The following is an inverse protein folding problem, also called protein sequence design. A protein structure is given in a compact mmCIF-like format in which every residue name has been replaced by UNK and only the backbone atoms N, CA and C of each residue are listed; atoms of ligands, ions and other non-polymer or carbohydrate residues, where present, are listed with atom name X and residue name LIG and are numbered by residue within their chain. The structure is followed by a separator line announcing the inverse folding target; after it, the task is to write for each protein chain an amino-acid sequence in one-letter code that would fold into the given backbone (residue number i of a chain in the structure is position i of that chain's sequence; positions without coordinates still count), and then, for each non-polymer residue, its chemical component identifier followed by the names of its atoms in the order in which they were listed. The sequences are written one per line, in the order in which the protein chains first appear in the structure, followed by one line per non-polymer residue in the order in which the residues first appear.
data_IF_559464579818
#
_entry.id   IF_559464579818
#
_cell.length_a   1.000
_cell.length_b   1.000
_cell.length_c   1.000
_cell.angle_alpha   90.00
_cell.angle_beta   90.00
_cell.angle_gamma   90.00
#
_symmetry.space_group_name_H-M   'P 1'
#
loop_
_entity.id
_entity.type
_entity.pdbx_description
1 polymer ?
#
# COMPACT_ATOMS: atom_id res chain seq x y z
N UNK A 1 7.12 -9.46 9.43
CA UNK A 1 7.16 -8.12 8.06
C UNK A 1 8.52 -7.94 7.64
N UNK A 2 9.02 -7.27 8.61
CA UNK A 2 10.31 -6.36 8.34
C UNK A 2 11.75 -6.90 8.21
N UNK A 3 11.57 -8.29 9.33
CA UNK A 3 12.49 -9.20 9.17
C UNK A 3 13.07 -9.53 7.55
N UNK A 4 11.83 -10.11 7.12
CA UNK A 4 12.18 -10.49 5.77
C UNK A 4 12.36 -9.59 4.55
N UNK A 5 12.29 -8.31 4.78
CA UNK A 5 12.87 -7.16 4.50
C UNK A 5 14.22 -7.03 4.28
N UNK A 6 14.87 -7.32 5.13
CA UNK A 6 16.23 -7.35 5.24
C UNK A 6 17.29 -7.81 3.92
N UNK A 7 16.82 -8.72 2.78
CA UNK A 7 17.62 -9.48 2.02
C UNK A 7 16.83 -8.57 0.70
N UNK A 8 16.21 -7.92 0.36
CA UNK A 8 15.45 -7.20 -0.68
C UNK A 8 16.82 -6.44 -1.08
N UNK A 9 17.08 -6.59 -2.28
CA UNK A 9 18.15 -4.94 -2.52
C UNK A 9 17.71 -3.87 -3.38
N UNK A 10 16.48 -3.96 -3.63
CA UNK A 10 15.64 -3.06 -4.63
C UNK A 10 15.78 -1.82 -3.50
N UNK A 11 15.14 -1.11 -3.97
CA UNK A 11 15.19 0.53 -2.99
C UNK A 11 13.60 0.18 -2.58
N UNK A 12 13.89 0.66 -1.24
CA UNK A 12 12.99 0.44 -0.61
C UNK A 12 11.88 1.94 0.20
N UNK A 13 10.54 1.75 0.25
CA UNK A 13 10.36 2.72 0.92
C UNK A 13 9.25 2.83 1.39
N UNK A 14 9.05 3.23 3.03
CA UNK A 14 8.16 3.02 4.06
C UNK A 14 6.81 4.08 4.00
N UNK A 15 5.82 2.98 3.91
CA UNK A 15 4.92 4.30 3.72
C UNK A 15 3.82 4.13 5.07
N UNK A 16 3.55 4.54 5.94
CA UNK A 16 2.50 4.51 6.83
C UNK A 16 1.12 5.57 6.38
N UNK A 17 0.25 4.29 6.32
CA UNK A 17 -0.80 4.64 5.95
C UNK A 17 -1.82 4.93 7.44
N UNK A 18 -3.41 5.80 7.66
CA UNK A 18 -3.97 5.78 8.34
C UNK A 18 -3.48 7.29 9.19
N UNK A 19 -2.98 7.48 9.11
CA UNK A 19 -2.23 8.61 10.04
C UNK A 19 -3.51 9.70 10.64
N UNK A 20 -4.77 9.73 9.87
CA UNK A 20 -6.11 10.91 10.02
C UNK A 20 -6.32 9.80 11.72
N UNK A 21 -6.14 8.34 12.24
CA UNK A 21 -6.50 7.85 13.11
C UNK A 21 -5.58 7.34 14.13
N UNK A 22 -4.37 8.13 13.94
CA UNK A 22 -3.18 7.95 14.97
C UNK A 22 -2.69 9.40 15.81
N UNK A 23 -2.46 9.39 16.74
CA UNK A 23 -1.83 10.64 17.00
C UNK A 23 -0.04 10.42 16.75
N UNK A 24 0.27 11.99 16.28
CA UNK A 24 1.38 11.95 16.04
C UNK A 24 2.67 11.80 16.54
N UNK A 25 3.04 11.57 17.58
CA UNK A 25 3.92 10.96 18.69
C UNK A 25 4.11 8.94 18.69
N UNK A 26 2.79 8.44 18.23
CA UNK A 26 3.24 7.59 18.08
C UNK A 26 3.45 6.81 16.71
N UNK A 27 3.00 8.11 15.50
CA UNK A 27 3.62 7.69 14.19
C UNK A 27 5.08 8.05 14.03
N UNK A 28 5.77 9.07 14.82
CA UNK A 28 7.01 9.52 15.02
C UNK A 28 8.14 7.70 15.65
N UNK A 29 7.30 7.67 16.47
CA UNK A 29 8.00 6.36 17.25
C UNK A 29 8.00 4.86 16.54
N UNK A 30 6.74 4.91 15.61
CA UNK A 30 6.92 3.69 14.61
C UNK A 30 8.02 4.15 13.65
N UNK A 31 7.67 5.01 13.01
CA UNK A 31 8.81 5.64 11.48
C UNK A 31 10.24 5.38 12.28
N UNK A 32 10.60 5.89 13.46
CA UNK A 32 11.75 5.57 13.91
C UNK A 32 12.32 4.05 14.29
N UNK A 33 11.63 2.91 14.83
CA UNK A 33 11.45 2.10 14.93
C UNK A 33 11.64 1.11 13.88
N UNK A 34 10.88 1.55 12.46
CA UNK A 34 10.83 0.86 11.42
C UNK A 34 12.18 1.06 10.13
N UNK A 35 12.28 2.42 10.38
CA UNK A 35 14.19 2.49 9.62
C UNK A 35 15.57 2.10 10.36
N UNK A 36 14.68 2.19 11.94
CA UNK A 36 16.17 1.34 12.38
C UNK A 36 16.18 -0.13 11.82
N UNK A 37 15.57 -0.77 11.61
CA UNK A 37 15.16 -1.96 11.32
C UNK A 37 15.52 -2.33 10.14
N UNK A 38 15.39 -1.33 9.18
CA UNK A 38 15.33 -1.56 7.49
C UNK A 38 15.75 -0.56 6.76
N UNK A 39 16.98 -0.06 5.95
CA UNK A 39 17.05 1.15 5.51
C UNK A 39 16.11 1.53 4.47
N UNK A 40 15.24 1.84 5.00
CA UNK A 40 13.96 2.52 4.04
C UNK A 40 14.73 3.77 3.27
N UNK A 41 14.50 4.56 1.89
CA UNK A 41 15.09 5.47 1.29
C UNK A 41 14.81 6.47 1.57
N UNK A 42 13.15 6.56 1.67
CA UNK A 42 12.21 7.70 2.44
C UNK A 42 11.20 6.98 2.97
N UNK A 43 10.43 7.88 4.28
CA UNK A 43 9.32 7.11 4.64
C UNK A 43 8.09 8.46 4.15
N UNK A 44 6.93 7.69 4.19
CA UNK A 44 5.67 8.80 4.07
C UNK A 44 4.93 8.60 5.16
N UNK A 45 4.15 9.36 5.48
CA UNK A 45 2.83 9.53 6.53
C UNK A 45 1.79 9.79 5.39
N UNK A 46 0.76 8.86 5.45
CA UNK A 46 -0.56 9.34 4.30
C UNK A 46 -1.65 8.93 5.14
N UNK A 47 -2.18 9.91 4.74
CA UNK A 47 -4.21 8.91 5.07
C UNK A 47 -4.66 9.19 3.69
N UNK A 48 -4.45 7.89 3.42
CA UNK A 48 -5.51 7.40 1.77
C UNK A 48 -7.16 7.73 1.75
N UNK A 49 -7.57 7.66 3.17
CA UNK A 49 -8.81 8.46 2.85
C UNK A 49 -8.98 9.82 2.83
N UNK A 50 -8.51 10.41 3.52
CA UNK A 50 -8.74 12.18 3.31
C UNK A 50 -7.14 12.94 2.16
N UNK A 51 -6.72 11.61 1.54
CA UNK A 51 -5.56 12.51 0.31
C UNK A 51 -4.45 12.70 1.20
N UNK A 52 -4.38 13.12 2.71
CA UNK A 52 -3.34 14.32 3.02
C UNK A 52 -2.22 12.94 3.06
N UNK A 53 -0.69 13.90 2.57
CA UNK A 53 0.23 13.32 2.28
C UNK A 53 0.42 12.31 0.77
N UNK A 54 -0.57 11.98 0.14
CA UNK A 54 -0.90 10.82 -1.23
C UNK A 54 -0.47 11.60 -2.51
N UNK A 55 0.09 13.40 -1.76
CA UNK A 55 0.26 13.73 -3.24
C UNK A 55 1.90 13.80 -3.19
N UNK A 56 2.45 14.35 -2.16
CA UNK A 56 4.01 14.15 -2.14
C UNK A 56 4.84 12.68 -1.99
N UNK A 57 4.02 11.38 -2.19
CA UNK A 57 4.19 10.26 -2.27
C UNK A 57 4.39 9.74 -4.18
N UNK A 58 3.16 10.89 -4.39
CA UNK A 58 2.38 10.30 -6.18
C UNK A 58 4.25 11.16 -6.93
N UNK A 59 4.47 12.86 -6.53
CA UNK A 59 5.28 13.43 -6.89
C UNK A 59 6.81 12.33 -6.66
N UNK A 60 7.21 11.86 -5.59
CA UNK A 60 8.20 11.27 -5.42
C UNK A 60 8.43 10.28 -6.10
N UNK A 61 7.56 9.34 -6.61
CA UNK A 61 7.51 8.27 -7.07
C UNK A 61 7.82 8.09 -8.42
N UNK A 62 6.87 9.33 -9.33
CA UNK A 62 7.27 10.37 -10.79
C UNK A 62 8.33 10.51 -11.04
N UNK A 63 9.52 11.33 -9.62
CA UNK A 63 11.20 11.72 -9.45
C UNK A 63 11.55 10.62 -9.82
N UNK A 64 11.26 9.30 -9.56
CA UNK A 64 12.26 8.18 -8.63
C UNK A 64 11.63 6.81 -10.09
N UNK A 65 10.84 7.02 -10.90
CA UNK A 65 10.65 5.90 -11.53
C UNK A 65 11.77 6.32 -12.85
N UNK A 66 12.13 4.63 -13.21
CA UNK A 66 13.42 5.09 -14.26
C UNK A 66 12.31 5.16 -15.66
N UNK A 67 12.84 5.80 -16.51
CA UNK A 67 12.25 5.80 -18.03
C UNK A 67 12.03 4.22 -18.37
N UNK A 68 10.99 4.57 -18.67
CA UNK A 68 11.06 3.24 -19.34
C UNK A 68 10.03 3.10 -20.84
N UNK A 69 9.87 1.99 -21.40
CA UNK A 69 8.72 1.97 -22.46
C UNK A 69 7.29 1.52 -21.72
N UNK A 70 5.88 2.32 -22.22
CA UNK A 70 4.69 2.15 -21.47
C UNK A 70 4.58 0.89 -21.72
N UNK A 71 4.19 -0.37 -20.93
CA UNK A 71 4.25 -2.00 -20.60
C UNK A 71 2.64 -2.34 -21.18
N UNK A 72 1.75 -1.03 -21.24
CA UNK A 72 0.37 -1.45 -20.88
C UNK A 72 0.15 -0.09 -21.51
N UNK A 73 -0.71 -0.03 -22.66
CA UNK A 73 -1.83 1.14 -23.61
C UNK A 73 -2.43 2.03 -22.00
N UNK A 74 -2.81 2.83 -22.28
CA UNK A 74 -3.07 4.18 -21.66
C UNK A 74 -4.64 4.05 -21.15
N UNK A 75 -5.67 3.38 -21.73
CA UNK A 75 -6.68 3.16 -21.86
C UNK A 75 -6.78 2.37 -20.91
N UNK A 76 -5.94 1.20 -20.58
CA UNK A 76 -6.25 -0.26 -19.49
C UNK A 76 -6.06 0.08 -18.27
N UNK A 77 -7.48 0.47 -17.66
CA UNK A 77 -7.39 0.61 -16.15
C UNK A 77 -7.06 -0.27 -15.05
N UNK A 78 -7.07 -1.58 -15.59
CA UNK A 78 -6.31 -2.73 -14.80
C UNK A 78 -6.10 -3.73 -15.83
N UNK A 79 -4.94 -4.82 -15.26
CA UNK A 79 -4.61 -6.07 -15.94
C UNK A 79 -5.07 -7.05 -15.37
N UNK A 80 -6.37 -6.55 -14.28
CA UNK A 80 -6.87 -8.02 -13.80
C UNK A 80 -8.33 -8.51 -14.62
N UNK A 81 -7.90 -9.69 -14.87
CA UNK A 81 -9.46 -10.22 -15.21
C UNK A 81 -10.58 -9.83 -14.61
N UNK A 82 -11.27 -9.18 -15.63
CA UNK A 82 -12.87 -8.95 -14.87
C UNK A 82 -13.64 -9.75 -14.04
N UNK A 83 -13.31 -11.15 -13.57
CA UNK A 83 -13.53 -12.40 -12.93
C UNK A 83 -12.84 -11.96 -11.67
N UNK A 84 -11.84 -11.57 -11.09
CA UNK A 84 -10.93 -11.10 -10.33
C UNK A 84 -11.46 -9.39 -9.69
N UNK A 85 -11.85 -9.15 -10.29
CA UNK A 85 -13.02 -7.31 -10.32
C UNK A 85 -13.92 -7.62 -9.49
N UNK A 86 -14.80 -8.38 -10.21
CA UNK A 86 -16.15 -9.19 -10.07
C UNK A 86 -16.04 -9.80 -8.56
N UNK A 87 -15.04 -10.60 -7.98
CA UNK A 87 -14.73 -11.08 -6.88
C UNK A 87 -14.49 -10.46 -5.84
N UNK A 88 -13.51 -9.34 -5.90
CA UNK A 88 -13.32 -8.08 -5.40
C UNK A 88 -14.82 -7.32 -4.44
N UNK A 89 -15.55 -7.51 -5.74
CA UNK A 89 -16.40 -6.13 -5.77
C UNK A 89 -17.38 -7.52 -4.41
N UNK A 90 -17.88 -8.69 -5.20
CA UNK A 90 -18.62 -9.67 -4.16
C UNK A 90 -17.63 -9.54 -2.92
N UNK A 91 -17.03 -9.39 -2.69
CA UNK A 91 -16.19 -9.78 -1.06
C UNK A 91 -16.43 -8.13 -0.50
N UNK A 92 -16.40 -6.58 -0.89
CA UNK A 92 -16.62 -5.70 -0.41
C UNK A 92 -17.96 -5.73 -0.02
N UNK A 93 -19.10 -6.27 -0.85
CA UNK A 93 -20.58 -6.01 -0.20
C UNK A 93 -20.37 -7.22 0.46
N UNK A 94 -19.82 -8.31 0.85
CA UNK A 94 -19.92 -9.46 1.74
C UNK A 94 -19.52 -9.55 3.38
N UNK A 95 -18.34 -8.07 3.03
CA UNK A 95 -17.99 -7.73 3.94
C UNK A 95 -18.84 -6.74 4.78
N UNK A 96 -19.16 -5.30 4.07
CA UNK A 96 -20.17 -4.61 4.43
C UNK A 96 -21.52 -5.30 4.90
N UNK A 97 -21.91 -6.49 4.68
CA UNK A 97 -23.19 -7.30 5.30
C UNK A 97 -23.33 -8.20 6.17
N UNK A 98 -22.20 -8.85 6.48
CA UNK A 98 -21.29 -9.53 7.50
C UNK A 98 -20.02 -8.58 8.21
N UNK A 99 -21.03 -8.39 9.44
CA UNK A 99 -20.08 -7.66 10.45
C UNK A 99 -19.11 -8.57 11.53
N UNK A 100 -18.52 -9.84 10.91
CA UNK A 100 -18.11 -10.47 11.27
C UNK A 100 -16.99 -10.99 10.62
N UNK A 101 -15.59 -11.18 10.87
CA UNK A 101 -14.01 -11.40 10.56
C UNK A 101 -14.79 -12.97 9.69
N UNK A 102 -14.56 -12.97 9.18
CA UNK A 102 -14.43 -14.44 8.41
C UNK A 102 -12.96 -15.18 7.93
N UNK A 103 -12.79 -15.83 8.69
CA UNK A 103 -11.43 -16.05 9.14
C UNK A 103 -10.70 -16.82 7.71
N UNK A 104 -9.91 -15.96 7.48
CA UNK A 104 -8.89 -16.05 5.83
C UNK A 104 -8.34 -17.06 5.71
N UNK A 105 -8.78 -18.48 5.55
CA UNK A 105 -7.69 -19.55 5.11
C UNK A 105 -9.18 -20.56 4.09
N UNK A 106 -9.53 -19.43 2.54
CA UNK A 106 -10.37 -20.37 1.72
C UNK A 106 -9.63 -19.43 0.66
N UNK A 107 -8.35 -19.91 -0.03
CA UNK A 107 -7.91 -19.84 -1.89
C UNK A 107 -8.98 -19.97 -2.51
N UNK A 108 -10.01 -18.85 -3.07
CA UNK A 108 -10.91 -19.52 -3.96
C UNK A 108 -10.35 -19.53 -5.59
N UNK A 109 -9.76 -20.45 -6.26
CA UNK A 109 -10.14 -20.41 -7.69
C UNK A 109 -11.27 -20.48 -8.51
#
# INVERSE_FOLDING_TARGET
ILERLKDVRQPMVLILNKVDRVKPETLLALSAAANEKVPFKRTFMVSALTGSGCKDLLDYLSETLPAGPWYYPEDQISDLPMRQLAAEITREKLYLRLHQELPYSSHIE
#
